data_IF_628248573724
#
_entry.id   IF_628248573724
#
_cell.length_a   1.000
_cell.length_b   1.000
_cell.length_c   1.000
_cell.angle_alpha   90.00
_cell.angle_beta   90.00
_cell.angle_gamma   90.00
#
_symmetry.space_group_name_H-M   'P 1'
#
loop_
_entity.id
_entity.type
_entity.pdbx_description
1 polymer ?
#
# COMPACT_ATOMS: atom_id res chain seq x y z
N UNK A 1 17.66 32.90 14.09
CA UNK A 1 16.61 32.44 12.88
C UNK A 1 16.81 31.13 12.72
N UNK A 2 16.14 30.54 13.03
CA UNK A 2 15.83 29.18 13.06
C UNK A 2 16.11 28.70 11.11
N UNK A 3 16.84 27.76 11.10
CA UNK A 3 16.82 27.42 9.17
C UNK A 3 15.42 26.91 9.03
N UNK A 4 14.97 27.60 8.08
CA UNK A 4 13.28 26.82 7.71
C UNK A 4 13.80 25.74 6.29
N UNK A 5 12.33 24.45 6.39
CA UNK A 5 12.51 23.69 5.32
C UNK A 5 11.01 24.05 5.13
N UNK A 6 11.22 23.17 3.51
CA UNK A 6 10.37 23.18 2.57
C UNK A 6 9.84 21.62 2.13
N UNK A 7 8.52 21.60 2.29
CA UNK A 7 8.03 20.56 1.46
C UNK A 7 7.74 20.47 -0.11
N UNK A 8 8.01 19.83 -0.89
CA UNK A 8 7.48 20.12 -2.12
C UNK A 8 7.19 18.90 -3.22
N UNK A 9 5.82 18.86 -2.84
CA UNK A 9 4.65 17.76 -3.73
C UNK A 9 4.59 18.33 -4.81
N UNK A 10 4.69 17.30 -6.25
CA UNK A 10 3.70 17.85 -7.16
C UNK A 10 2.85 16.27 -6.85
N UNK A 11 1.41 16.80 -7.10
CA UNK A 11 0.19 15.61 -6.99
C UNK A 11 -0.85 16.56 -7.88
N UNK A 12 -1.86 15.59 -8.14
CA UNK A 12 -3.16 16.08 -9.14
C UNK A 12 -4.41 15.38 -8.69
N UNK A 13 -5.38 15.34 -8.80
CA UNK A 13 -6.84 14.42 -8.75
C UNK A 13 -7.00 13.76 -9.65
N UNK A 14 -8.01 12.65 -9.71
CA UNK A 14 -8.44 12.19 -11.06
C UNK A 14 -9.44 13.22 -11.18
N UNK A 15 -9.37 12.92 -12.76
CA UNK A 15 -10.36 13.94 -14.12
C UNK A 15 -11.96 13.94 -12.76
N UNK A 16 -12.29 15.30 -12.57
CA UNK A 16 -13.41 15.63 -12.06
C UNK A 16 -13.52 15.44 -10.49
N UNK A 17 -12.53 14.95 -10.11
CA UNK A 17 -12.22 14.77 -8.52
C UNK A 17 -11.38 15.99 -8.09
N UNK A 18 -11.90 16.62 -6.82
CA UNK A 18 -11.59 17.79 -6.13
C UNK A 18 -11.40 17.50 -4.53
N UNK A 19 -10.59 16.64 -4.77
CA UNK A 19 -10.09 16.35 -2.77
C UNK A 19 -8.91 17.44 -2.43
N UNK A 20 -9.31 17.28 -1.13
CA UNK A 20 -8.51 18.42 -0.16
C UNK A 20 -7.60 17.34 0.21
N UNK A 21 -6.50 17.86 -0.66
CA UNK A 21 -4.84 17.27 0.15
C UNK A 21 -4.08 18.42 1.16
N UNK A 22 -3.54 17.85 2.02
CA UNK A 22 -3.37 18.62 3.64
C UNK A 22 -1.76 17.63 3.47
N UNK A 23 -1.14 18.92 3.70
CA UNK A 23 0.51 18.17 4.44
C UNK A 23 0.86 19.63 5.76
N UNK A 24 1.15 18.18 6.65
CA UNK A 24 1.47 18.64 7.73
C UNK A 24 2.83 18.23 8.50
N UNK A 25 3.37 19.16 9.56
CA UNK A 25 4.64 18.97 10.19
C UNK A 25 4.80 19.91 10.94
N UNK A 26 5.32 19.66 12.42
CA UNK A 26 5.54 20.65 13.57
C UNK A 26 4.61 21.25 14.16
N UNK A 27 3.16 20.11 14.16
CA UNK A 27 2.07 20.90 14.55
C UNK A 27 1.56 22.01 13.43
N UNK A 28 1.78 22.65 12.40
CA UNK A 28 1.73 23.15 11.43
C UNK A 28 0.99 22.67 10.45
N UNK A 29 0.09 23.13 9.66
CA UNK A 29 -0.66 22.59 8.46
C UNK A 29 -0.55 23.20 7.42
N UNK A 30 -0.90 22.98 6.12
CA UNK A 30 -1.47 23.31 4.65
C UNK A 30 -2.06 22.81 3.89
N UNK A 31 -3.12 23.26 3.65
CA UNK A 31 -3.80 22.56 2.44
C UNK A 31 -4.65 22.77 1.41
N UNK A 32 -4.23 22.34 0.59
CA UNK A 32 -4.78 22.82 -1.09
C UNK A 32 -5.77 21.66 -1.83
N UNK A 33 -7.07 22.59 -2.42
CA UNK A 33 -7.84 21.43 -3.25
C UNK A 33 -7.03 20.90 -4.88
N UNK A 34 -7.00 19.67 -4.59
CA UNK A 34 -6.46 19.07 -5.98
C UNK A 34 -7.34 19.19 -7.28
N UNK A 35 -6.68 19.38 -8.52
CA UNK A 35 -7.67 19.06 -9.26
C UNK A 35 -7.26 17.91 -10.55
N UNK A 36 -7.76 18.10 -11.78
CA UNK A 36 -6.94 16.71 -12.53
C UNK A 36 -5.82 17.53 -13.31
N UNK A 37 -5.22 18.82 -12.97
CA UNK A 37 -3.40 19.05 -13.71
C UNK A 37 -3.01 18.97 -12.57
N UNK A 38 -1.79 18.32 -12.85
CA UNK A 38 -0.33 18.07 -12.31
C UNK A 38 0.25 19.82 -12.07
N UNK A 39 0.28 19.47 -10.55
CA UNK A 39 0.76 20.88 -9.95
C UNK A 39 2.11 20.77 -9.02
N UNK A 40 2.66 21.54 -8.89
CA UNK A 40 3.79 22.15 -7.66
C UNK A 40 3.27 22.42 -6.70
N UNK A 41 3.19 21.70 -5.29
CA UNK A 41 2.61 22.89 -4.48
C UNK A 41 3.79 22.89 -3.12
N UNK A 42 3.99 24.37 -2.60
CA UNK A 42 5.15 24.49 -2.17
C UNK A 42 4.77 24.88 -0.59
N UNK A 43 4.81 23.40 0.17
CA UNK A 43 4.57 24.02 1.80
C UNK A 43 5.89 24.88 2.35
N UNK A 44 5.63 25.69 3.11
CA UNK A 44 6.72 26.49 3.88
C UNK A 44 6.53 26.58 5.62
N UNK A 45 7.42 25.84 6.08
CA UNK A 45 7.62 25.44 7.38
C UNK A 45 8.47 26.30 8.68
N UNK A 46 8.32 27.37 9.12
CA UNK A 46 8.72 27.64 9.82
C UNK A 46 9.56 26.81 11.01
N UNK A 47 10.18 27.09 11.86
CA UNK A 47 11.55 26.38 13.13
C UNK A 47 12.13 25.33 12.12
N UNK A 48 13.05 25.20 11.60
CA UNK A 48 14.58 23.88 11.39
C UNK A 48 14.26 22.76 10.93
N UNK A 49 14.36 22.02 10.78
CA UNK A 49 14.08 20.68 10.02
C UNK A 49 12.86 20.29 10.94
N UNK A 50 12.25 19.13 10.33
CA UNK A 50 11.48 18.70 10.77
C UNK A 50 11.57 17.78 12.25
N UNK A 51 10.77 18.15 13.25
CA UNK A 51 10.81 17.72 14.10
C UNK A 51 9.71 16.57 14.88
N UNK A 52 8.81 16.86 13.81
CA UNK A 52 8.27 15.79 14.43
C UNK A 52 7.96 15.04 12.61
N UNK A 53 6.83 13.97 12.09
CA UNK A 53 6.75 13.28 10.71
C UNK A 53 6.22 14.48 9.61
N UNK A 54 6.55 14.29 8.65
CA UNK A 54 5.73 15.00 7.60
C UNK A 54 4.29 13.97 7.14
N UNK A 55 3.32 14.39 7.63
CA UNK A 55 2.29 13.87 7.20
C UNK A 55 1.26 14.07 5.98
N UNK A 56 1.06 13.62 5.08
CA UNK A 56 0.44 13.63 3.76
C UNK A 56 -1.49 12.99 4.26
N UNK A 57 -2.12 13.60 3.77
CA UNK A 57 -4.00 13.43 4.54
C UNK A 57 -4.90 13.84 3.18
N UNK A 58 -5.39 12.86 2.95
CA UNK A 58 -6.15 13.04 1.61
C UNK A 58 -7.93 12.90 2.05
N UNK A 59 -8.77 13.86 2.20
CA UNK A 59 -10.30 14.38 2.00
C UNK A 59 -11.23 14.22 1.05
N UNK A 60 -11.96 13.63 1.06
CA UNK A 60 -13.18 13.05 -0.03
C UNK A 60 -12.64 12.63 -1.20
N UNK A 61 -11.37 12.86 -1.32
CA UNK A 61 -10.79 11.46 -2.74
C UNK A 61 -9.62 11.15 -2.56
N UNK A 62 -8.81 10.42 -4.01
CA UNK A 62 -7.85 9.89 -3.91
C UNK A 62 -6.33 11.18 -4.59
N UNK A 63 -5.71 11.35 -3.88
CA UNK A 63 -4.44 12.56 -4.71
C UNK A 63 -3.64 11.39 -5.24
N UNK A 64 -2.77 12.19 -6.60
CA UNK A 64 -2.05 10.56 -6.81
C UNK A 64 -0.69 12.14 -6.38
N UNK A 65 0.15 11.05 -5.90
CA UNK A 65 1.62 12.00 -5.87
C UNK A 65 2.67 11.72 -6.49
N UNK A 66 3.58 12.44 -7.50
CA UNK A 66 3.94 12.16 -8.79
C UNK A 66 5.58 12.12 -7.83
N UNK A 67 5.81 13.47 -6.75
CA UNK A 67 7.17 13.51 -6.42
C UNK A 67 6.90 14.17 -4.93
N UNK A 68 7.84 13.70 -3.87
CA UNK A 68 7.86 14.74 -2.58
C UNK A 68 9.15 14.66 -2.57
N UNK A 69 9.60 16.15 -2.69
CA UNK A 69 10.93 16.66 -2.43
C UNK A 69 11.27 17.36 -0.81
N UNK A 70 11.95 17.61 -0.06
CA UNK A 70 12.18 17.67 1.42
C UNK A 70 13.88 18.44 1.10
N UNK A 71 13.43 19.88 1.30
CA UNK A 71 14.76 20.27 1.19
C UNK A 71 14.89 21.44 2.51
N UNK A 72 16.40 21.73 2.55
CA UNK A 72 16.79 22.63 4.00
C UNK A 72 16.43 23.94 2.93
N UNK A 73 15.88 25.00 4.37
CA UNK A 73 15.55 26.75 3.72
C UNK A 73 14.61 26.89 3.13
N UNK A 74 14.45 28.09 3.26
CA UNK A 74 13.17 28.76 2.68
C UNK A 74 12.65 28.44 1.13
N UNK A 75 13.32 27.56 0.08
CA UNK A 75 13.02 27.35 -1.12
C UNK A 75 13.11 28.52 -2.20
N UNK A 76 13.51 29.52 -1.76
CA UNK A 76 13.41 30.75 -2.68
C UNK A 76 14.19 30.67 -3.67
N UNK A 77 14.45 29.70 -3.99
CA UNK A 77 15.60 29.71 -5.41
C UNK A 77 14.49 28.82 -6.33
N UNK A 78 13.80 27.77 -5.72
CA UNK A 78 13.91 25.99 -6.84
C UNK A 78 12.68 26.29 -7.37
N UNK A 79 11.68 27.38 -7.84
CA UNK A 79 10.43 26.86 -8.37
C UNK A 79 9.61 28.31 -9.38
N UNK A 80 9.94 28.08 -10.64
CA UNK A 80 9.06 28.56 -11.41
C UNK A 80 7.59 27.81 -12.19
N UNK A 81 6.63 28.70 -11.56
CA UNK A 81 5.11 28.19 -11.44
C UNK A 81 4.50 27.28 -10.63
N UNK A 82 5.17 27.23 -9.54
CA UNK A 82 4.32 26.28 -8.32
C UNK A 82 3.65 27.36 -7.59
N UNK A 83 3.07 26.89 -7.13
CA UNK A 83 1.79 27.27 -6.06
C UNK A 83 2.33 27.14 -4.52
N UNK A 84 2.51 28.24 -4.07
CA UNK A 84 2.97 28.54 -2.80
C UNK A 84 1.48 28.06 -1.83
N UNK A 85 2.17 28.22 -0.44
CA UNK A 85 0.98 27.51 0.65
C UNK A 85 1.97 28.05 1.56
N UNK A 86 1.37 28.82 2.26
CA UNK A 86 2.19 29.14 3.77
C UNK A 86 1.48 27.96 4.44
N UNK A 87 1.77 27.43 5.30
CA UNK A 87 1.91 26.86 6.79
C UNK A 87 2.37 27.89 7.85
N UNK A 88 1.76 27.87 8.68
CA UNK A 88 1.73 28.57 10.27
C UNK A 88 1.24 27.86 11.14
N UNK A 89 1.63 28.44 12.55
CA UNK A 89 1.40 27.63 13.70
C UNK A 89 2.57 27.78 14.77
N UNK A 90 1.90 27.43 16.13
CA UNK A 90 3.04 27.74 17.27
C UNK A 90 3.47 26.44 17.37
N UNK A 91 5.01 26.57 17.22
CA UNK A 91 6.09 25.69 17.56
C UNK A 91 6.04 25.00 18.85
N UNK A 92 5.74 23.38 19.12
CA UNK A 92 5.68 22.83 20.66
C UNK A 92 7.17 22.29 20.56
N UNK A 93 7.71 22.93 21.38
CA UNK A 93 9.07 22.24 22.20
C UNK A 93 10.10 21.10 21.76
N UNK A 94 11.33 21.82 22.35
CA UNK A 94 12.81 21.19 21.55
C UNK A 94 12.85 19.84 21.83
N UNK A 95 12.10 19.19 22.38
CA UNK A 95 12.51 17.41 22.45
C UNK A 95 13.01 16.41 21.64
N UNK A 96 14.30 16.62 21.20
CA UNK A 96 14.65 15.32 20.38
C UNK A 96 14.59 14.06 20.60
N UNK A 97 13.65 13.22 20.74
CA UNK A 97 13.60 12.01 20.77
C UNK A 97 14.13 11.21 19.93
N UNK A 98 14.50 9.63 20.50
CA UNK A 98 15.13 9.25 19.77
C UNK A 98 14.94 8.48 18.43
N UNK A 99 15.91 8.18 17.64
CA UNK A 99 15.78 7.90 15.97
C UNK A 99 15.73 6.09 16.58
N UNK A 100 14.57 5.79 16.58
CA UNK A 100 14.64 4.51 15.58
C UNK A 100 14.03 4.91 14.07
N UNK A 101 15.23 4.25 12.96
CA UNK A 101 15.33 4.37 11.88
C UNK A 101 14.42 3.18 11.73
N UNK A 102 13.44 3.32 11.64
CA UNK A 102 12.44 2.08 10.78
C UNK A 102 12.03 2.10 8.91
N UNK A 103 13.08 2.61 7.94
CA UNK A 103 13.16 2.43 6.96
C UNK A 103 12.36 1.16 6.66
N UNK A 104 11.30 0.96 6.07
CA UNK A 104 11.11 -0.16 5.04
C UNK A 104 11.45 -0.08 4.12
N UNK A 105 12.66 -1.34 3.98
CA UNK A 105 13.17 -1.51 2.53
C UNK A 105 12.54 -2.07 1.88
N UNK A 106 11.70 -1.59 0.29
CA UNK A 106 11.13 -2.23 -0.08
C UNK A 106 11.87 -3.32 -0.80
N UNK A 107 11.00 -4.85 -0.43
CA UNK A 107 12.03 -6.08 -0.73
C UNK A 107 11.38 -6.11 -2.34
N UNK A 108 12.29 -5.74 -3.19
CA UNK A 108 11.71 -6.09 -4.88
C UNK A 108 11.87 -7.61 -5.20
N UNK A 109 10.74 -8.69 -5.40
CA UNK A 109 11.11 -9.62 -6.10
C UNK A 109 10.73 -9.85 -6.92
N UNK A 110 11.80 -10.11 -7.54
CA UNK A 110 11.34 -10.79 -9.33
C UNK A 110 11.28 -11.89 -9.62
N UNK A 111 10.13 -12.85 -10.20
CA UNK A 111 9.73 -14.01 -10.58
C UNK A 111 10.29 -13.91 -11.80
N UNK A 112 10.43 -15.15 -12.39
CA UNK A 112 10.80 -15.35 -13.85
C UNK A 112 10.59 -16.70 -14.37
N UNK A 113 10.21 -17.05 -15.35
CA UNK A 113 9.74 -18.15 -16.13
C UNK A 113 8.04 -18.79 -16.13
N UNK A 114 7.57 -17.60 -15.83
CA UNK A 114 5.82 -17.64 -15.86
C UNK A 114 5.72 -18.39 -17.00
N UNK A 115 5.17 -19.01 -17.31
CA UNK A 115 4.57 -19.56 -18.43
C UNK A 115 2.76 -20.06 -18.53
N UNK A 116 2.34 -18.96 -18.85
CA UNK A 116 0.86 -18.64 -18.61
C UNK A 116 0.20 -17.33 -18.56
N UNK A 117 -0.85 -17.03 -18.32
CA UNK A 117 -1.93 -16.01 -18.58
C UNK A 117 -2.05 -15.33 -16.72
N UNK A 118 -1.73 -16.26 -16.10
CA UNK A 118 -1.41 -15.73 -14.75
C UNK A 118 -0.62 -16.18 -13.64
N UNK A 119 -0.63 -16.33 -12.79
CA UNK A 119 0.41 -16.38 -11.53
C UNK A 119 0.06 -16.00 -10.54
N UNK A 120 -0.17 -17.14 -9.53
CA UNK A 120 -0.66 -16.86 -7.70
C UNK A 120 0.65 -16.50 -6.88
N UNK A 121 0.79 -15.57 -6.16
CA UNK A 121 1.82 -14.66 -5.49
C UNK A 121 1.19 -15.43 -3.94
N UNK A 122 2.06 -16.41 -2.96
CA UNK A 122 1.91 -16.45 -1.57
C UNK A 122 2.72 -15.73 -1.14
N UNK A 123 2.18 -16.27 0.31
CA UNK A 123 3.26 -15.56 1.44
C UNK A 123 2.99 -14.10 1.80
N UNK A 124 2.59 -13.44 0.74
CA UNK A 124 2.06 -11.95 1.49
C UNK A 124 1.39 -11.84 3.07
N UNK A 125 2.11 -10.92 3.27
CA UNK A 125 1.56 -10.90 4.84
C UNK A 125 0.23 -9.75 4.79
N UNK A 126 -0.96 -9.99 5.32
CA UNK A 126 -2.29 -9.23 5.90
C UNK A 126 -2.31 -7.92 5.48
N UNK A 127 -2.62 -7.41 5.13
CA UNK A 127 -3.06 -5.34 5.52
C UNK A 127 -1.28 -4.77 4.86
N UNK A 128 -1.16 -5.21 4.45
CA UNK A 128 -0.03 -4.80 3.37
C UNK A 128 -0.05 -4.13 2.03
N UNK A 129 0.33 -3.15 1.68
CA UNK A 129 -0.01 -3.05 0.07
C UNK A 129 1.12 -3.49 -0.49
N UNK A 130 1.12 -4.12 -2.19
CA UNK A 130 2.21 -4.82 -2.87
C UNK A 130 1.67 -4.09 -4.19
N UNK A 131 3.15 -3.63 -4.74
CA UNK A 131 3.14 -3.08 -6.67
C UNK A 131 3.91 -4.22 -7.33
N UNK A 132 2.63 -4.46 -8.42
CA UNK A 132 3.37 -5.92 -9.12
C UNK A 132 3.51 -4.67 -10.58
N UNK A 133 4.16 -5.31 -11.38
CA UNK A 133 4.83 -4.81 -12.34
C UNK A 133 5.23 -6.45 -13.58
N UNK A 134 4.36 -6.51 -15.01
CA UNK A 134 4.71 -7.24 -15.44
C UNK A 134 5.63 -6.98 -16.73
N UNK A 135 6.61 -7.75 -17.18
CA UNK A 135 6.98 -7.71 -18.69
C UNK A 135 6.97 -9.25 -19.00
N UNK A 136 6.78 -8.99 -20.55
CA UNK A 136 6.93 -10.29 -21.03
C UNK A 136 8.39 -10.64 -21.92
N UNK A 137 8.76 -11.91 -21.93
CA UNK A 137 10.14 -12.25 -22.54
C UNK A 137 9.74 -13.23 -23.65
N UNK A 138 10.20 -13.18 -24.60
CA UNK A 138 10.33 -14.08 -25.96
C UNK A 138 10.73 -15.64 -25.23
N UNK A 139 10.07 -16.55 -26.17
CA UNK A 139 10.06 -17.85 -25.31
C UNK A 139 12.11 -18.29 -25.49
N UNK A 140 12.51 -17.96 -26.10
CA UNK A 140 14.01 -18.15 -26.66
C UNK A 140 15.31 -17.18 -25.54
N UNK A 141 14.56 -16.50 -24.53
CA UNK A 141 15.29 -15.81 -23.81
C UNK A 141 15.65 -14.19 -24.71
N UNK A 142 16.02 -13.72 -25.94
CA UNK A 142 16.00 -12.77 -26.75
C UNK A 142 15.82 -11.60 -26.10
N UNK A 143 14.30 -11.18 -25.78
CA UNK A 143 14.25 -9.83 -25.61
C UNK A 143 13.24 -9.59 -24.89
N UNK A 144 12.99 -8.55 -23.74
CA UNK A 144 12.33 -8.38 -22.78
C UNK A 144 11.49 -7.17 -23.36
N UNK A 145 10.47 -6.73 -23.24
CA UNK A 145 9.44 -5.91 -23.31
C UNK A 145 9.58 -5.03 -22.30
N UNK A 146 9.20 -3.42 -22.10
CA UNK A 146 8.83 -2.22 -21.24
C UNK A 146 8.55 -3.51 -20.02
N UNK A 147 9.16 -3.26 -18.95
CA UNK A 147 7.44 -3.10 -17.67
C UNK A 147 6.26 -2.06 -17.73
N UNK A 148 4.88 -2.99 -17.47
CA UNK A 148 4.10 -2.37 -17.31
C UNK A 148 3.98 -1.45 -16.17
N UNK A 149 3.01 -0.43 -16.24
CA UNK A 149 2.53 0.54 -15.04
C UNK A 149 2.22 -0.24 -14.11
N UNK A 150 2.78 0.00 -12.72
CA UNK A 150 2.63 -0.73 -11.62
C UNK A 150 1.11 -0.38 -11.31
N UNK A 151 0.70 -1.93 -10.49
CA UNK A 151 -0.41 -2.01 -10.36
C UNK A 151 -0.33 -2.01 -8.97
N UNK A 152 -0.90 -1.58 -7.72
CA UNK A 152 -0.92 -1.68 -6.26
C UNK A 152 -2.16 -2.24 -5.99
N UNK A 153 -1.82 -3.42 -5.00
CA UNK A 153 -2.79 -3.84 -4.32
C UNK A 153 -3.34 -3.92 -2.89
N UNK A 154 -4.07 -3.68 -1.81
CA UNK A 154 -4.02 -3.82 -0.69
C UNK A 154 -4.23 -5.67 -0.14
N UNK A 155 -3.14 -6.55 0.57
CA UNK A 155 -3.09 -7.69 0.62
C UNK A 155 -4.36 -7.44 1.79
N UNK A 156 -5.74 -7.55 1.80
CA UNK A 156 -6.50 -8.03 3.00
C UNK A 156 -6.59 -9.35 3.43
N UNK A 157 -6.98 -10.04 4.25
CA UNK A 157 -7.62 -11.23 4.75
C UNK A 157 -8.68 -11.77 3.65
N UNK A 158 -7.81 -13.26 3.07
CA UNK A 158 -8.56 -13.69 1.96
C UNK A 158 -9.55 -14.07 2.83
N UNK A 159 -10.66 -14.18 2.94
CA UNK A 159 -11.79 -14.77 2.95
C UNK A 159 -12.11 -15.38 1.90
N UNK A 160 -11.32 -16.33 1.82
CA UNK A 160 -11.33 -17.12 0.50
C UNK A 160 -11.22 -18.58 1.39
N UNK A 161 -12.59 -19.61 0.87
CA UNK A 161 -12.66 -20.83 1.63
C UNK A 161 -12.05 -21.51 0.15
N UNK A 162 -10.65 -22.20 0.33
CA UNK A 162 -9.68 -22.66 -0.39
C UNK A 162 -10.72 -23.96 -1.37
N UNK A 163 -11.11 -23.37 -2.28
CA UNK A 163 -11.38 -25.00 -3.87
C UNK A 163 -10.42 -25.05 -4.11
N UNK A 164 -9.93 -25.87 -2.98
CA UNK A 164 -8.93 -26.87 -3.53
C UNK A 164 -9.83 -27.82 -4.63
N UNK A 165 -9.50 -27.91 -5.71
CA UNK A 165 -10.43 -29.12 -6.15
C UNK A 165 -10.17 -30.48 -6.03
N UNK A 166 -11.59 -30.85 -5.39
CA UNK A 166 -11.45 -32.26 -4.56
C UNK A 166 -11.02 -33.65 -5.44
N UNK A 167 -11.46 -33.44 -6.55
CA UNK A 167 -11.77 -34.25 -7.16
C UNK A 167 -10.83 -35.41 -7.70
N UNK A 168 -9.72 -35.24 -7.04
CA UNK A 168 -8.45 -36.44 -6.90
C UNK A 168 -8.18 -36.87 -6.02
N UNK A 169 -8.69 -36.88 -4.88
CA UNK A 169 -8.76 -37.13 -3.87
C UNK A 169 -8.93 -38.76 -3.02
N UNK A 170 -8.35 -40.13 -3.10
CA UNK A 170 -9.18 -41.00 -3.18
C UNK A 170 -9.05 -41.15 -0.96
N UNK A 171 -10.03 -41.02 -0.83
CA UNK A 171 -9.87 -41.25 0.88
C UNK A 171 -11.30 -40.23 2.20
N UNK A 172 -11.26 -40.47 3.15
CA UNK A 172 -11.72 -39.76 3.88
C UNK A 172 -11.01 -38.16 4.12
N UNK A 173 -11.70 -37.20 4.57
CA UNK A 173 -11.48 -35.98 4.84
C UNK A 173 -12.29 -35.50 5.60
N UNK A 174 -12.19 -34.81 6.27
CA UNK A 174 -12.99 -34.21 7.47
C UNK A 174 -12.45 -32.37 7.16
N UNK A 175 -13.77 -31.50 7.55
CA UNK A 175 -13.65 -30.21 7.80
C UNK A 175 -14.90 -29.68 8.16
N UNK A 176 -14.08 -28.65 8.85
CA UNK A 176 -15.17 -27.88 9.83
C UNK A 176 -16.33 -27.09 8.76
N UNK A 177 -17.60 -26.39 9.95
CA UNK A 177 -18.58 -26.07 9.05
C UNK A 177 -18.44 -25.07 8.37
N UNK A 178 -17.33 -24.36 8.53
CA UNK A 178 -17.00 -22.86 7.77
C UNK A 178 -15.80 -23.86 6.58
N UNK A 179 -15.78 -25.46 6.41
CA UNK A 179 -15.41 -25.48 5.13
C UNK A 179 -13.61 -25.82 4.84
N UNK A 180 -13.15 -25.53 6.30
CA UNK A 180 -11.78 -25.49 6.47
C UNK A 180 -11.12 -27.16 6.77
N UNK A 181 -10.29 -27.55 5.76
CA UNK A 181 -10.04 -29.17 5.90
C UNK A 181 -9.13 -29.16 7.36
N UNK A 182 -9.61 -30.25 7.96
CA UNK A 182 -8.88 -30.62 9.38
C UNK A 182 -8.44 -31.74 9.65
N UNK A 183 -7.69 -32.55 10.41
CA UNK A 183 -7.28 -33.84 10.72
C UNK A 183 -9.16 -34.05 11.12
N UNK A 184 -8.61 -35.74 11.66
CA UNK A 184 -10.46 -36.48 12.20
C UNK A 184 -10.25 -35.47 13.34
N UNK A 185 -11.75 -35.21 13.62
CA UNK A 185 -11.99 -34.21 14.71
C UNK A 185 -12.11 -34.72 16.05
N UNK A 186 -11.37 -34.60 16.86
CA UNK A 186 -11.31 -35.15 18.04
C UNK A 186 -12.11 -34.16 18.95
N UNK A 187 -12.62 -33.09 19.32
CA UNK A 187 -13.67 -32.16 19.88
C UNK A 187 -15.14 -32.35 19.48
N UNK A 188 -15.92 -32.42 20.18
CA UNK A 188 -17.39 -31.88 19.96
C UNK A 188 -17.50 -31.31 19.40
N UNK A 189 -18.74 -31.60 18.30
CA UNK A 189 -19.03 -30.26 17.41
C UNK A 189 -19.72 -30.96 15.73
N UNK A 190 -19.59 -29.72 14.87
CA UNK A 190 -20.51 -30.74 14.02
C UNK A 190 -19.71 -30.43 12.97
N UNK A 191 -19.49 -31.49 12.25
CA UNK A 191 -18.12 -31.49 10.86
C UNK A 191 -18.70 -31.75 9.66
N UNK A 192 -18.25 -31.48 8.40
CA UNK A 192 -18.33 -31.92 6.90
C UNK A 192 -17.00 -32.98 6.76
N UNK A 193 -17.91 -34.49 6.97
CA UNK A 193 -17.25 -35.77 6.20
C UNK A 193 -17.30 -35.89 5.00
N UNK A 194 -16.10 -36.11 4.14
CA UNK A 194 -16.35 -36.53 2.96
C UNK A 194 -15.54 -37.76 2.61
N UNK A 195 -16.21 -38.61 1.54
CA UNK A 195 -15.86 -39.80 1.52
C UNK A 195 -15.56 -40.34 -0.04
N UNK A 196 -14.61 -40.12 -0.92
CA UNK A 196 -15.07 -39.78 -2.16
C UNK A 196 -15.57 -38.26 -2.78
N UNK A 197 -16.87 -39.01 -3.27
CA UNK A 197 -17.80 -38.01 -3.96
C UNK A 197 -18.78 -37.62 -2.49
N UNK A 198 -18.89 -38.77 -1.82
CA UNK A 198 -20.20 -38.22 -0.77
C UNK A 198 -19.54 -37.49 0.14
N UNK A 199 -20.90 -36.67 0.34
CA UNK A 199 -20.55 -35.32 1.85
C UNK A 199 -21.61 -36.10 2.35
N UNK A 200 -21.22 -36.09 4.03
CA UNK A 200 -22.39 -36.09 5.14
C UNK A 200 -21.65 -34.79 6.54
N UNK A 201 -22.64 -34.85 7.12
CA UNK A 201 -22.71 -34.48 8.38
C UNK A 201 -22.10 -35.16 9.33
N UNK A 202 -20.63 -34.58 10.00
CA UNK A 202 -20.18 -35.87 11.13
C UNK A 202 -20.99 -35.33 12.44
N UNK A 203 -21.53 -35.51 13.44
CA UNK A 203 -21.95 -34.96 14.56
C UNK A 203 -20.45 -35.91 15.40
N UNK A 204 -19.71 -35.14 16.00
CA UNK A 204 -18.73 -35.46 16.98
C UNK A 204 -18.61 -35.09 18.49
N UNK A 205 -19.22 -36.07 19.37
CA UNK A 205 -19.99 -36.00 21.02
C UNK A 205 -18.67 -35.79 22.13
#
# INVERSE_FOLDING_TARGET
MGEQFTVLVRTHSLSGKTPVFTVSSNGKTGAYRLTSSDKSYYYQFDNGLTVTDVTFQVKGDVAIIDRILIVRGNGAGYVEGALKVNVTGEAISDENPEVEEQFVELDTTEMRGINGESVVINGLQKDNYYSFEVRATNADGSKTSQWSVPQTVLASEATKVDRTDCHTQKGTAYYSLDGVRIDKPTKAGVYIRREGTHVMKLLVR
#
